data_IF_302200029615
#
_entry.id   IF_302200029615
#
_cell.length_a   1.000
_cell.length_b   1.000
_cell.length_c   1.000
_cell.angle_alpha   90.00
_cell.angle_beta   90.00
_cell.angle_gamma   90.00
#
_symmetry.space_group_name_H-M   'P 1'
#
loop_
_entity.id
_entity.type
_entity.pdbx_description
1 polymer ?
#
# COMPACT_ATOMS: atom_id res chain seq x y z
N UNK A 1 -5.97 -7.53 3.39
CA UNK A 1 -4.60 -7.52 3.35
C UNK A 1 -4.40 -6.14 3.24
N UNK A 2 -3.37 -5.46 4.12
CA UNK A 2 -2.85 -3.91 3.61
C UNK A 2 -1.52 -4.02 3.06
N UNK A 3 -1.76 -2.68 2.31
CA UNK A 3 -0.05 -2.78 1.53
C UNK A 3 0.63 -2.08 2.69
N UNK A 4 1.80 -2.41 3.03
CA UNK A 4 2.65 -1.35 3.71
C UNK A 4 2.72 -0.07 3.54
N UNK A 5 2.61 0.94 4.28
CA UNK A 5 2.85 2.00 4.61
C UNK A 5 4.02 2.77 5.07
N UNK A 6 4.84 1.72 5.81
CA UNK A 6 6.15 1.88 6.65
C UNK A 6 7.22 1.25 6.33
N UNK A 7 7.98 1.38 6.83
CA UNK A 7 9.69 0.75 6.71
C UNK A 7 9.53 -0.40 7.34
N UNK A 8 8.46 -0.52 8.51
CA UNK A 8 8.89 -1.36 9.40
C UNK A 8 7.74 -2.52 8.78
N UNK A 9 6.50 -2.00 8.38
CA UNK A 9 6.10 -2.86 7.51
C UNK A 9 6.73 -3.97 6.82
N UNK A 10 7.19 -3.16 5.49
CA UNK A 10 8.22 -3.66 4.83
C UNK A 10 9.25 -4.77 5.31
N UNK A 11 9.58 -4.40 6.14
CA UNK A 11 10.41 -5.16 6.89
C UNK A 11 10.14 -6.55 7.22
N UNK A 12 9.08 -6.53 7.72
CA UNK A 12 7.78 -7.73 7.92
C UNK A 12 7.88 -8.63 6.51
N UNK A 13 7.46 -8.02 5.81
CA UNK A 13 7.38 -8.34 4.16
C UNK A 13 8.70 -9.17 3.73
N UNK A 14 9.84 -9.03 4.47
CA UNK A 14 10.92 -9.42 3.85
C UNK A 14 11.64 -8.37 2.95
N UNK A 15 10.65 -7.10 2.79
CA UNK A 15 10.95 -6.56 1.25
C UNK A 15 12.26 -5.05 1.45
N UNK A 16 13.43 -5.15 0.77
CA UNK A 16 14.28 -4.00 1.00
C UNK A 16 13.90 -2.49 0.21
N UNK A 17 13.15 -2.96 -0.50
CA UNK A 17 12.51 -2.11 -1.67
C UNK A 17 11.22 -2.48 -2.21
N UNK A 18 10.45 -1.30 -2.67
CA UNK A 18 8.91 -1.27 -3.40
C UNK A 18 9.80 -1.36 -4.77
N UNK A 19 8.68 -2.04 -5.66
CA UNK A 19 8.55 -1.67 -7.02
C UNK A 19 7.55 -0.26 -7.44
N UNK A 20 6.60 -0.33 -6.46
CA UNK A 20 5.57 0.57 -6.86
C UNK A 20 5.06 1.10 -5.55
N UNK A 21 5.44 3.10 -5.59
CA UNK A 21 4.72 3.59 -4.89
C UNK A 21 2.80 4.02 -5.16
N UNK A 22 1.89 4.02 -4.60
CA UNK A 22 1.04 4.42 -4.87
C UNK A 22 0.63 5.39 -3.37
N UNK A 23 0.39 6.91 -3.93
CA UNK A 23 0.22 7.98 -3.42
C UNK A 23 -1.60 8.78 -3.34
N UNK A 24 -2.19 8.71 -2.17
CA UNK A 24 -3.34 9.19 -2.52
C UNK A 24 -3.30 10.36 -1.47
N UNK A 25 -4.66 11.23 -1.61
CA UNK A 25 -4.97 12.29 -0.37
C UNK A 25 -6.22 11.49 0.81
N UNK A 26 -6.57 10.35 0.16
CA UNK A 26 -7.59 9.54 0.87
C UNK A 26 -7.02 8.77 1.89
N UNK A 27 -8.23 8.11 3.30
CA UNK A 27 -7.29 7.44 3.87
C UNK A 27 -7.42 6.05 3.60
N UNK A 28 -6.56 5.36 3.77
CA UNK A 28 -6.60 4.09 3.08
C UNK A 28 -7.16 3.16 4.10
N UNK A 29 -7.86 3.06 3.28
CA UNK A 29 -9.28 1.71 3.86
C UNK A 29 -9.27 0.44 2.96
N UNK A 30 -9.10 -1.07 3.31
CA UNK A 30 -9.14 -2.03 2.48
C UNK A 30 -10.23 -2.23 2.34
N UNK A 31 -10.84 -2.01 1.04
CA UNK A 31 -12.24 -1.74 0.66
C UNK A 31 -12.57 -1.86 -0.88
N UNK A 32 -12.83 -2.71 -1.65
CA UNK A 32 -13.39 -2.78 -3.24
C UNK A 32 -13.97 -2.08 -3.69
N UNK A 33 -14.31 -0.37 -2.94
CA UNK A 33 -14.83 0.70 -3.02
C UNK A 33 -13.87 1.89 -3.26
N UNK A 34 -12.75 1.56 -2.88
CA UNK A 34 -11.29 2.34 -2.96
C UNK A 34 -10.40 1.98 -3.88
N UNK A 35 -10.75 2.82 -5.01
CA UNK A 35 -9.96 2.53 -6.23
C UNK A 35 -8.04 2.31 -5.95
N UNK A 36 -7.79 2.93 -4.79
CA UNK A 36 -6.18 2.23 -4.58
C UNK A 36 -5.56 1.34 -4.03
N UNK A 37 -6.98 0.62 -3.40
CA UNK A 37 -6.79 -0.59 -2.93
C UNK A 37 -7.21 -1.67 -3.46
N UNK A 38 -7.90 -1.51 -4.52
CA UNK A 38 -8.06 -2.37 -5.65
C UNK A 38 -6.75 -2.95 -6.84
N UNK A 39 -6.26 -1.27 -7.07
CA UNK A 39 -5.11 -1.24 -7.92
C UNK A 39 -4.06 -2.11 -7.00
N UNK A 40 -3.86 -1.48 -5.85
CA UNK A 40 -2.60 -2.22 -4.99
C UNK A 40 -2.65 -3.38 -4.81
N UNK A 41 -3.92 -3.86 -4.76
CA UNK A 41 -4.02 -5.73 -4.61
C UNK A 41 -3.85 -6.16 -6.18
N UNK A 42 -4.20 -5.55 -6.82
CA UNK A 42 -3.90 -6.05 -8.57
C UNK A 42 -2.18 -6.45 -8.75
N UNK A 43 -1.34 -5.14 -8.47
CA UNK A 43 -0.19 -5.33 -8.85
C UNK A 43 0.34 -6.20 -7.89
N UNK A 44 0.21 -6.42 -6.53
CA UNK A 44 0.58 -7.30 -5.54
C UNK A 44 0.52 -8.52 -6.07
N UNK A 45 -0.65 -8.88 -6.80
CA UNK A 45 -0.75 -10.51 -7.23
C UNK A 45 -0.46 -10.56 -8.72
N UNK A 46 0.23 -9.50 -9.50
CA UNK A 46 0.80 -9.40 -10.37
C UNK A 46 2.74 -9.64 -10.23
N UNK A 47 2.77 -9.75 -9.07
CA UNK A 47 4.14 -10.43 -8.39
C UNK A 47 4.91 -8.85 -7.77
N UNK A 48 4.15 -7.31 -8.58
CA UNK A 48 5.19 -6.19 -7.90
C UNK A 48 4.97 -6.31 -6.29
N UNK A 49 5.77 -5.57 -5.53
CA UNK A 49 5.99 -5.42 -4.20
C UNK A 49 5.79 -3.52 -4.42
N UNK A 50 4.29 -3.40 -4.11
CA UNK A 50 3.70 -2.17 -3.72
C UNK A 50 3.51 -1.37 -2.11
N UNK A 51 4.04 -0.55 -1.83
CA UNK A 51 3.36 0.40 -0.48
C UNK A 51 2.69 1.17 -0.87
N UNK A 52 2.27 2.05 -0.04
CA UNK A 52 1.44 3.04 0.04
C UNK A 52 1.63 4.20 1.02
N UNK A 53 1.55 5.41 0.29
CA UNK A 53 1.44 6.75 1.36
C UNK A 53 0.05 7.39 0.64
N UNK A 54 -1.27 7.40 2.08
CA UNK A 54 -2.32 7.98 2.10
C UNK A 54 -2.20 9.09 2.82
N UNK A 55 -3.59 9.67 3.32
CA UNK A 55 -3.72 10.74 4.22
C UNK A 55 -2.85 10.50 5.39
N UNK A 56 -2.21 11.26 6.24
CA UNK A 56 -1.31 11.06 7.45
C UNK A 56 -2.81 10.99 8.34
N UNK A 57 -1.82 10.63 9.47
CA UNK A 57 -3.34 10.72 10.75
C UNK A 57 -3.30 12.15 11.55
N UNK A 58 -4.25 12.90 11.57
CA UNK A 58 -4.58 14.22 12.11
C UNK A 58 -3.86 14.24 13.25
N UNK A 59 -3.81 13.23 14.33
CA UNK A 59 -3.58 13.58 15.67
C UNK A 59 -1.92 12.93 15.90
#
# INVERSE_FOLDING_TARGET
>A
MFLPATRKEMKELGWSKLDVILVTGDAYIDSPFIGVAVIGKFLVRAGFRVGIIAQPDIH
#
